data_IF_924239869076
#
_entry.id   IF_924239869076
#
_cell.length_a   1.000
_cell.length_b   1.000
_cell.length_c   1.000
_cell.angle_alpha   90.00
_cell.angle_beta   90.00
_cell.angle_gamma   90.00
#
_symmetry.space_group_name_H-M   'P 1'
#
loop_
_entity.id
_entity.type
_entity.pdbx_description
1 polymer ?
#
# COMPACT_ATOMS: atom_id res chain seq x y z
N UNK A 1 -22.33 12.68 13.42
CA UNK A 1 -21.40 11.76 13.04
C UNK A 1 -20.54 13.00 12.05
N UNK A 2 -19.65 13.36 12.57
CA UNK A 2 -18.37 13.89 12.66
C UNK A 2 -17.55 13.88 10.87
N UNK A 3 -17.57 15.07 9.88
CA UNK A 3 -16.76 15.40 8.88
C UNK A 3 -15.54 15.16 8.81
N UNK A 4 -15.05 14.29 10.27
CA UNK A 4 -13.22 14.15 10.03
C UNK A 4 -13.27 12.62 9.56
N UNK A 5 -14.25 12.06 9.30
CA UNK A 5 -14.04 10.72 8.57
C UNK A 5 -13.83 10.67 7.26
N UNK A 6 -14.85 11.47 6.71
CA UNK A 6 -14.83 12.13 4.91
C UNK A 6 -13.31 12.20 4.55
N UNK A 7 -12.60 13.30 5.13
CA UNK A 7 -11.75 14.06 4.86
C UNK A 7 -10.62 13.15 4.77
N UNK A 8 -10.80 12.17 6.11
CA UNK A 8 -9.61 10.95 6.13
C UNK A 8 -9.56 10.26 4.85
N UNK A 9 -10.57 9.74 4.69
CA UNK A 9 -10.94 9.02 3.21
C UNK A 9 -10.81 9.34 1.78
N UNK A 10 -10.56 10.79 1.52
CA UNK A 10 -9.99 11.45 0.54
C UNK A 10 -8.59 11.77 0.41
N UNK A 11 -8.17 11.96 1.44
CA UNK A 11 -6.61 12.14 1.74
C UNK A 11 -6.14 11.20 1.71
N UNK A 12 -6.48 9.75 2.22
CA UNK A 12 -5.89 8.54 1.99
C UNK A 12 -5.90 8.15 0.60
N UNK A 13 -7.09 7.87 -0.47
CA UNK A 13 -7.19 7.91 -1.61
C UNK A 13 -6.02 8.61 -2.64
N UNK A 14 -6.19 9.86 -2.43
CA UNK A 14 -5.06 10.52 -3.13
C UNK A 14 -3.55 10.11 -2.53
N UNK A 15 -3.07 10.14 -1.33
CA UNK A 15 -2.20 9.44 -0.84
C UNK A 15 -1.73 8.22 -1.52
N UNK A 16 -2.61 7.16 -2.15
CA UNK A 16 -2.34 6.13 -2.74
C UNK A 16 -1.62 6.10 -3.77
N UNK A 17 -2.40 7.04 -4.57
CA UNK A 17 -2.03 7.38 -6.46
C UNK A 17 -0.26 8.08 -5.65
N UNK A 18 -0.26 8.54 -5.01
CA UNK A 18 1.40 9.06 -4.41
C UNK A 18 2.59 7.93 -4.03
N UNK A 19 2.11 6.91 -3.87
CA UNK A 19 3.36 5.85 -3.92
C UNK A 19 4.40 5.82 -5.30
N UNK A 20 5.28 5.89 -4.86
CA UNK A 20 6.57 6.58 -6.41
C UNK A 20 6.38 5.38 -6.92
N UNK A 21 5.41 4.70 -7.09
CA UNK A 21 5.64 3.23 -8.21
C UNK A 21 3.93 3.25 -9.04
N UNK A 22 3.88 4.35 -9.25
CA UNK A 22 2.58 3.66 -10.88
C UNK A 22 3.56 3.17 -12.12
N UNK A 23 3.22 2.15 -12.69
CA UNK A 23 3.83 2.13 -14.11
C UNK A 23 4.51 3.79 -14.38
N UNK A 24 4.05 4.27 -14.47
CA UNK A 24 4.66 5.65 -15.00
C UNK A 24 5.43 5.83 -14.28
N UNK A 25 5.73 5.84 -13.02
CA UNK A 25 6.80 6.05 -11.71
C UNK A 25 8.07 5.21 -12.28
N UNK A 26 7.39 3.91 -12.52
CA UNK A 26 8.53 3.25 -13.40
C UNK A 26 9.69 3.56 -14.33
N UNK A 27 8.89 4.16 -15.42
CA UNK A 27 9.37 4.85 -16.84
C UNK A 27 10.34 5.55 -16.26
N UNK A 28 9.70 6.95 -15.40
CA UNK A 28 9.81 8.08 -14.83
C UNK A 28 11.19 8.03 -13.88
N UNK A 29 11.56 6.84 -13.47
CA UNK A 29 12.69 6.41 -12.26
C UNK A 29 13.23 5.53 -12.63
N UNK A 30 13.29 4.49 -14.24
CA UNK A 30 14.32 3.78 -14.34
C UNK A 30 14.11 2.30 -13.75
N UNK A 31 13.36 2.31 -13.09
CA UNK A 31 13.04 0.91 -12.20
C UNK A 31 12.90 -0.06 -13.06
N UNK A 32 13.82 -0.99 -12.54
CA UNK A 32 13.61 -2.25 -12.98
C UNK A 32 12.59 -3.57 -12.49
N UNK A 33 11.15 -3.88 -13.13
CA UNK A 33 10.78 -4.66 -12.88
C UNK A 33 10.83 -6.30 -13.25
N UNK A 34 11.05 -6.81 -12.38
CA UNK A 34 11.59 -8.35 -12.66
C UNK A 34 10.47 -9.34 -12.42
N UNK A 35 9.28 -9.58 -11.26
CA UNK A 35 8.35 -10.08 -11.43
C UNK A 35 7.09 -9.64 -11.03
N UNK A 36 5.84 -10.56 -11.70
CA UNK A 36 4.35 -10.01 -11.60
C UNK A 36 3.70 -11.16 -10.51
N UNK A 37 3.14 -10.67 -9.81
CA UNK A 37 2.23 -12.41 -9.09
C UNK A 37 1.32 -12.25 -9.06
N UNK A 38 0.42 -13.08 -9.48
CA UNK A 38 -1.07 -12.98 -9.48
C UNK A 38 -1.66 -13.82 -8.06
N UNK A 39 -2.54 -14.48 -7.78
CA UNK A 39 -3.33 -15.12 -7.10
C UNK A 39 -5.09 -15.33 -7.10
N UNK A 40 -5.17 -15.92 -8.07
CA UNK A 40 -6.71 -16.44 -8.16
C UNK A 40 -7.48 -16.24 -7.11
N UNK A 41 -7.29 -16.33 -5.78
CA UNK A 41 -8.05 -16.55 -4.57
C UNK A 41 -8.16 -14.54 -4.43
N UNK A 42 -7.36 -14.24 -4.97
CA UNK A 42 -7.28 -12.66 -4.69
C UNK A 42 -7.46 -12.08 -6.21
N UNK A 43 -8.82 -12.02 -6.97
CA UNK A 43 -8.93 -11.58 -8.24
C UNK A 43 -8.34 -9.94 -8.59
N UNK A 44 -8.19 -9.44 -9.46
CA UNK A 44 -7.19 -8.07 -9.59
C UNK A 44 -6.32 -7.76 -8.75
N UNK A 45 -5.28 -8.52 -7.90
CA UNK A 45 -4.80 -8.21 -6.73
C UNK A 45 -3.44 -8.38 -7.68
N UNK A 46 -2.23 -7.58 -7.75
CA UNK A 46 -1.32 -7.85 -8.34
C UNK A 46 0.50 -7.43 -7.63
N UNK A 47 0.91 -8.41 -7.13
CA UNK A 47 2.52 -7.92 -6.77
C UNK A 47 3.32 -7.91 -7.85
N UNK A 48 4.38 -6.94 -7.50
CA UNK A 48 5.30 -6.83 -8.67
C UNK A 48 6.77 -6.79 -7.36
N UNK A 49 7.78 -7.52 -8.03
CA UNK A 49 9.07 -7.47 -7.30
C UNK A 49 9.87 -6.20 -8.16
N UNK A 50 10.32 -5.29 -7.56
CA UNK A 50 11.05 -4.05 -8.47
C UNK A 50 12.30 -4.02 -7.42
N UNK A 51 13.38 -3.27 -8.64
CA UNK A 51 14.50 -2.49 -8.09
C UNK A 51 14.79 -1.03 -8.45
N UNK A 52 14.91 -0.35 -7.49
CA UNK A 52 15.21 1.14 -7.51
C UNK A 52 16.87 1.45 -8.39
N UNK A 53 17.37 2.55 -9.11
CA UNK A 53 18.91 2.67 -9.18
C UNK A 53 18.73 3.29 -7.85
N UNK A 54 20.76 2.72 -8.27
CA UNK A 54 21.73 3.47 -7.16
C UNK A 54 21.55 5.24 -7.23
N UNK A 55 21.21 5.98 -6.92
CA UNK A 55 21.50 7.70 -7.01
C UNK A 55 22.35 8.36 -6.21
N UNK A 56 23.19 9.13 -6.74
CA UNK A 56 23.95 9.97 -5.57
C UNK A 56 23.08 11.03 -5.35
N UNK A 57 23.34 11.78 -4.25
CA UNK A 57 22.83 12.82 -3.62
C UNK A 57 22.08 14.22 -4.27
N UNK A 58 22.50 13.98 -5.71
CA UNK A 58 22.04 15.21 -6.50
C UNK A 58 20.69 14.62 -7.36
N UNK A 59 20.33 12.85 -6.85
CA UNK A 59 19.66 11.95 -7.92
C UNK A 59 19.94 11.48 -9.20
N UNK A 60 21.42 11.36 -9.22
CA UNK A 60 21.74 11.32 -10.54
C UNK A 60 22.29 9.47 -10.48
N UNK A 61 22.38 9.08 -12.08
CA UNK A 61 21.96 7.43 -11.62
C UNK A 61 24.07 7.28 -11.76
N UNK A 62 24.37 6.64 -10.63
CA UNK A 62 25.80 5.89 -10.37
C UNK A 62 26.08 4.42 -10.50
N UNK A 63 25.16 3.68 -11.01
CA UNK A 63 25.14 2.43 -11.60
C UNK A 63 24.36 1.22 -10.34
N UNK A 64 24.21 0.42 -10.72
CA UNK A 64 23.58 -0.73 -10.11
C UNK A 64 22.43 -0.67 -9.31
N UNK A 65 21.70 -1.44 -8.98
CA UNK A 65 20.67 -1.16 -8.02
C UNK A 65 20.48 -1.64 -6.83
N UNK A 66 19.14 -1.06 -6.08
CA UNK A 66 18.95 -1.44 -4.73
C UNK A 66 18.86 -2.67 -4.47
N UNK A 67 18.31 -3.06 -3.15
CA UNK A 67 17.85 -4.45 -3.33
C UNK A 67 16.67 -4.21 -3.74
N UNK A 68 15.67 -5.65 -3.74
CA UNK A 68 14.72 -5.92 -4.58
C UNK A 68 13.79 -5.59 -3.61
N UNK A 69 12.60 -4.83 -3.92
CA UNK A 69 11.41 -4.57 -3.22
C UNK A 69 10.20 -5.09 -4.18
N UNK A 70 8.96 -5.14 -3.24
CA UNK A 70 7.76 -5.26 -4.02
C UNK A 70 6.78 -4.56 -3.43
N UNK A 71 5.60 -4.01 -4.09
CA UNK A 71 4.63 -3.30 -4.77
C UNK A 71 3.30 -4.37 -4.86
N UNK A 72 2.39 -3.94 -4.25
CA UNK A 72 1.05 -4.50 -4.36
C UNK A 72 -0.11 -3.42 -4.60
N UNK A 73 -0.76 -3.62 -6.14
CA UNK A 73 -1.52 -2.92 -6.79
C UNK A 73 -2.58 -3.69 -7.00
N UNK A 74 -3.52 -2.76 -7.57
CA UNK A 74 -4.76 -3.58 -7.80
C UNK A 74 -5.36 -3.55 -9.51
N UNK A 75 -6.65 -3.86 -10.70
CA UNK A 75 -6.37 -4.10 -11.72
C UNK A 75 -8.01 -3.09 -11.53
N UNK A 76 -8.13 -2.09 -11.52
CA UNK A 76 -9.93 -1.39 -11.15
C UNK A 76 -10.80 -1.76 -12.42
N UNK A 77 -10.38 -2.47 -13.53
CA UNK A 77 -11.56 -3.22 -14.11
C UNK A 77 -12.34 -4.60 -13.23
N UNK A 78 -11.04 -5.08 -12.72
CA UNK A 78 -11.72 -6.05 -11.86
C UNK A 78 -12.32 -5.51 -10.12
N UNK A 79 -11.17 -4.18 -9.59
CA UNK A 79 -11.61 -3.93 -8.33
C UNK A 79 -11.71 -2.48 -8.64
N UNK A 80 -12.72 -1.70 -8.70
CA UNK A 80 -12.62 -0.33 -9.23
C UNK A 80 -12.39 0.42 -7.58
N UNK A 81 -11.53 1.77 -7.89
CA UNK A 81 -11.46 2.89 -7.24
C UNK A 81 -12.15 3.13 -6.04
N UNK A 82 -13.64 3.17 -6.11
CA UNK A 82 -14.16 4.00 -5.24
C UNK A 82 -14.44 2.19 -4.16
N UNK A 83 -14.53 1.44 -4.55
CA UNK A 83 -14.54 -0.21 -4.02
C UNK A 83 -13.12 -0.45 -3.10
N UNK A 84 -11.89 0.04 -3.52
CA UNK A 84 -10.90 0.08 -2.93
C UNK A 84 -10.79 1.25 -1.55
N UNK A 85 -11.12 1.97 -2.07
CA UNK A 85 -11.08 3.15 -1.28
C UNK A 85 -12.31 3.21 -0.10
N UNK A 86 -13.16 1.77 -0.05
CA UNK A 86 -14.01 1.74 0.58
C UNK A 86 -13.66 0.69 1.61
N UNK A 87 -13.05 -0.47 0.94
CA UNK A 87 -12.45 -1.14 1.90
C UNK A 87 -11.62 -0.60 2.54
N UNK A 88 -10.53 -0.04 2.18
CA UNK A 88 -9.39 0.96 2.52
C UNK A 88 -9.58 1.68 4.22
N UNK A 89 -10.67 2.60 3.89
CA UNK A 89 -11.89 2.91 4.95
C UNK A 89 -12.00 2.24 6.17
N UNK A 90 -12.53 0.99 5.97
CA UNK A 90 -13.31 0.27 6.90
C UNK A 90 -12.06 -0.50 7.17
N UNK A 91 -10.65 -0.89 6.69
CA UNK A 91 -9.87 -1.55 7.19
C UNK A 91 -8.89 -0.87 7.93
N UNK A 92 -9.32 1.04 7.99
CA UNK A 92 -8.48 1.74 8.71
C UNK A 92 -9.11 1.88 10.36
N UNK A 93 -10.37 1.93 10.10
CA UNK A 93 -11.79 1.72 11.44
C UNK A 93 -11.11 0.52 11.92
N UNK A 94 -11.02 -0.55 11.45
CA UNK A 94 -11.29 -1.70 12.44
C UNK A 94 -9.40 -1.86 13.23
N UNK A 95 -8.34 -1.01 12.42
CA UNK A 95 -7.14 -1.63 12.81
C UNK A 95 -7.08 -0.79 14.43
N UNK A 96 -7.75 -0.09 14.52
CA UNK A 96 -8.03 1.22 15.15
C UNK A 96 -7.83 0.17 16.79
N UNK A 97 -9.04 -0.54 16.58
CA UNK A 97 -9.42 -1.03 17.73
C UNK A 97 -8.29 -2.64 18.07
N UNK A 98 -7.41 -2.93 16.66
CA UNK A 98 -6.16 -3.63 16.98
C UNK A 98 -5.02 -2.88 17.94
N UNK A 99 -4.73 -1.85 17.56
CA UNK A 99 -3.80 -1.03 17.82
C UNK A 99 -4.01 -0.11 19.59
N UNK A 100 -5.17 -0.50 19.78
CA UNK A 100 -5.30 0.32 21.22
C UNK A 100 -5.49 -1.06 22.20
N UNK A 101 -5.60 -2.58 21.66
CA UNK A 101 -5.15 -3.05 22.27
C UNK A 101 -3.85 -3.77 22.47
N UNK A 102 -2.70 -3.01 21.32
CA UNK A 102 -1.42 -3.40 21.31
C UNK A 102 -0.65 -1.84 20.72
N UNK A 103 -0.37 -1.15 22.29
CA UNK A 103 -0.09 0.32 22.05
C UNK A 103 1.38 -0.24 21.46
N UNK A 104 2.49 -0.82 21.28
CA UNK A 104 3.32 -1.37 20.80
C UNK A 104 3.49 -1.13 19.17
N UNK A 105 2.06 -2.31 18.66
CA UNK A 105 2.52 -1.92 17.18
C UNK A 105 1.69 -1.12 16.79
N UNK A 106 2.77 -0.79 15.60
CA UNK A 106 2.99 -0.14 14.35
C UNK A 106 2.23 -0.17 13.46
N UNK A 107 2.01 -1.86 12.70
CA UNK A 107 0.97 -1.97 11.91
C UNK A 107 0.36 -3.40 11.75
N UNK A 108 -0.15 -3.51 10.92
CA UNK A 108 -1.49 -4.18 11.04
C UNK A 108 -2.16 -4.87 9.74
N UNK A 109 -2.01 -6.37 9.50
CA UNK A 109 -2.93 -6.45 8.42
C UNK A 109 -4.42 -6.77 8.91
N UNK A 110 -5.58 -6.22 8.23
CA UNK A 110 -6.83 -6.05 8.06
C UNK A 110 -7.35 -6.77 7.03
N UNK A 111 -8.45 -7.88 7.17
CA UNK A 111 -9.19 -8.31 5.65
C UNK A 111 -10.16 -7.89 6.03
N UNK A 112 -10.62 -7.31 4.52
CA UNK A 112 -12.00 -6.43 4.55
C UNK A 112 -12.49 -7.37 3.01
N UNK A 113 -13.89 -7.64 3.17
CA UNK A 113 -14.30 -8.26 1.83
C UNK A 113 -13.61 -9.58 1.08
N UNK A 114 -12.34 -10.42 2.03
CA UNK A 114 -11.65 -11.23 1.13
C UNK A 114 -10.23 -10.52 1.07
N UNK A 115 -9.89 -9.18 0.88
CA UNK A 115 -8.81 -8.71 0.76
C UNK A 115 -8.14 -8.07 2.27
N UNK A 116 -6.82 -8.22 1.69
CA UNK A 116 -5.78 -7.76 2.93
C UNK A 116 -5.48 -6.42 2.43
N UNK A 117 -5.41 -5.43 3.81
CA UNK A 117 -4.90 -3.86 3.92
C UNK A 117 -3.78 -4.17 4.95
N UNK A 118 -2.68 -3.38 4.55
CA UNK A 118 -1.76 -2.85 5.46
C UNK A 118 -2.18 -2.02 6.45
N UNK A 119 -2.23 -1.73 7.50
CA UNK A 119 -3.01 -0.14 7.94
C UNK A 119 -1.43 0.44 8.75
N UNK A 120 -0.96 1.27 8.81
CA UNK A 120 0.18 1.87 9.89
C UNK A 120 -0.41 3.05 10.49
N UNK A 121 0.40 3.06 11.54
CA UNK A 121 -0.21 4.24 12.44
C UNK A 121 1.14 5.28 12.84
N UNK A 122 1.13 6.18 13.09
CA UNK A 122 1.93 7.48 13.94
C UNK A 122 2.19 6.83 15.05
N UNK A 123 4.07 6.86 15.34
CA UNK A 123 4.13 6.07 16.52
C UNK A 123 3.91 7.07 18.18
N UNK A 124 4.25 8.34 17.48
CA UNK A 124 3.83 9.73 18.47
C UNK A 124 2.65 10.02 19.27
N UNK A 125 1.43 9.85 17.80
CA UNK A 125 0.17 10.30 18.09
C UNK A 125 -0.41 9.18 17.85
N UNK A 126 -0.88 8.18 17.68
CA UNK A 126 -1.30 7.20 17.62
C UNK A 126 -2.01 6.83 16.19
N UNK A 127 -2.37 7.79 15.57
CA UNK A 127 -2.92 7.88 14.25
C UNK A 127 -3.02 7.39 13.03
N UNK A 128 -3.67 6.81 12.46
CA UNK A 128 -3.69 6.11 11.34
C UNK A 128 -3.12 6.93 10.70
N UNK A 129 -1.84 5.79 9.44
CA UNK A 129 -1.02 7.07 8.83
C UNK A 129 -1.59 6.35 7.25
N UNK A 130 -1.46 5.23 6.81
CA UNK A 130 -1.63 4.84 6.05
C UNK A 130 -3.57 3.84 6.10
N UNK A 131 -3.62 2.79 5.19
CA UNK A 131 -4.45 2.09 4.91
C UNK A 131 -4.17 1.31 2.92
N UNK A 132 -3.32 0.48 3.37
CA UNK A 132 -2.82 0.69 1.65
C UNK A 132 -3.17 -1.51 1.50
N UNK A 133 -3.62 -1.48 0.00
CA UNK A 133 -4.24 -2.90 -0.10
C UNK A 133 -2.91 -3.87 -0.26
N UNK A 134 -2.72 -4.93 -0.05
CA UNK A 134 -1.94 -5.84 0.01
C UNK A 134 -2.10 -7.15 -0.23
N UNK A 135 -0.80 -7.73 -1.13
CA UNK A 135 -0.75 -9.16 -1.14
C UNK A 135 -0.57 -10.10 0.14
N UNK A 136 -1.54 -10.91 0.31
CA UNK A 136 -1.92 -11.45 1.68
C UNK A 136 -0.51 -12.38 2.19
N UNK A 137 -0.01 -12.33 3.70
CA UNK A 137 1.51 -12.91 3.75
C UNK A 137 1.04 -14.44 3.16
N UNK A 138 2.10 -14.54 2.77
CA UNK A 138 2.87 -15.69 2.06
C UNK A 138 2.74 -16.68 3.61
N UNK A 139 2.53 -17.65 3.72
CA UNK A 139 2.79 -18.67 5.18
C UNK A 139 4.10 -19.28 4.34
N UNK A 140 5.23 -18.89 4.88
CA UNK A 140 6.76 -19.63 4.44
C UNK A 140 6.86 -21.18 4.86
#
# INVERSE_FOLDING_TARGET
MSGLAWAVAEIIVVKINLSPFSLESVEITGAKVSNKITDARFPGIVEYSYQLPRTNTKGEFIGGYKSVSTKTTYDPKILPDSKVADMSSRAAVQAESVFKANPALRETSIKVDGYYFQVTRNSKTGEITNSFIAMPPRIK
#
